data_IF_704357980433
#
_entry.id   IF_704357980433
#
_cell.length_a   1.000
_cell.length_b   1.000
_cell.length_c   1.000
_cell.angle_alpha   90.00
_cell.angle_beta   90.00
_cell.angle_gamma   90.00
#
_symmetry.space_group_name_H-M   'P 1'
#
loop_
_entity.id
_entity.type
_entity.pdbx_description
1 polymer ?
#
# COMPACT_ATOMS: atom_id res chain seq x y z
N UNK A 1 -17.66 48.54 20.81
CA UNK A 1 -16.71 47.54 20.01
C UNK A 1 -16.44 46.68 20.89
N UNK A 2 -16.55 44.93 20.90
CA UNK A 2 -15.85 44.54 21.01
C UNK A 2 -14.81 43.67 20.23
N UNK A 3 -13.63 44.17 20.10
CA UNK A 3 -12.44 43.66 19.40
C UNK A 3 -12.87 42.05 19.14
N UNK A 4 -13.07 41.00 18.09
CA UNK A 4 -13.09 40.17 18.09
C UNK A 4 -11.23 39.85 18.55
N UNK A 5 -10.99 39.02 19.82
CA UNK A 5 -9.94 38.89 19.76
C UNK A 5 -9.49 37.36 18.75
N UNK A 6 -9.06 37.80 17.71
CA UNK A 6 -8.58 36.63 16.35
C UNK A 6 -7.30 35.56 17.25
N UNK A 7 -7.20 34.61 16.41
CA UNK A 7 -7.01 33.37 16.77
C UNK A 7 -5.76 33.68 15.47
N UNK A 8 -4.30 33.45 15.78
CA UNK A 8 -3.03 33.66 15.06
C UNK A 8 -2.98 32.09 14.39
N UNK A 9 -2.98 32.24 13.06
CA UNK A 9 -2.48 31.12 12.59
C UNK A 9 -1.18 30.23 12.88
N UNK A 10 -0.95 29.35 13.29
CA UNK A 10 0.10 28.47 13.71
C UNK A 10 0.82 28.12 11.86
N UNK A 11 0.13 28.23 10.78
CA UNK A 11 0.65 27.73 9.67
C UNK A 11 1.66 28.83 8.96
N UNK A 12 0.77 30.20 8.99
CA UNK A 12 1.53 31.22 8.40
C UNK A 12 1.29 32.73 9.35
N UNK A 13 0.92 32.34 10.46
CA UNK A 13 1.60 33.33 11.80
C UNK A 13 0.59 34.34 11.16
N UNK A 14 -1.04 34.55 10.54
CA UNK A 14 -1.95 35.25 10.13
C UNK A 14 -3.15 35.70 11.45
N UNK A 15 -3.12 36.58 11.78
CA UNK A 15 -3.00 37.11 13.18
C UNK A 15 -4.99 37.62 13.42
N UNK A 16 -5.05 38.06 12.19
CA UNK A 16 -6.56 38.48 12.13
C UNK A 16 -8.04 37.22 11.66
N UNK A 17 -8.19 36.00 12.49
CA UNK A 17 -8.75 34.87 11.45
C UNK A 17 -9.96 35.29 13.25
N UNK A 18 -11.33 35.01 12.60
CA UNK A 18 -12.10 35.17 13.77
C UNK A 18 -12.39 34.24 14.46
N UNK A 19 -12.49 34.95 15.64
CA UNK A 19 -13.16 33.70 17.00
C UNK A 19 -14.26 32.44 16.70
N UNK A 20 -13.66 31.48 17.23
CA UNK A 20 -14.46 30.10 16.33
C UNK A 20 -14.10 29.78 15.02
N UNK A 21 -13.12 29.78 13.86
CA UNK A 21 -13.04 29.52 13.22
C UNK A 21 -12.01 28.11 13.09
N UNK A 22 -12.70 27.34 12.74
CA UNK A 22 -11.79 25.58 12.08
C UNK A 22 -10.40 25.93 11.50
N UNK A 23 -10.44 26.67 10.27
CA UNK A 23 -9.71 26.92 9.08
C UNK A 23 -9.03 28.42 9.33
N UNK A 24 -8.01 28.30 8.61
CA UNK A 24 -7.38 29.99 8.20
C UNK A 24 -7.90 30.16 7.37
N UNK A 25 -8.37 31.65 7.38
CA UNK A 25 -8.54 32.67 5.91
C UNK A 25 -7.76 32.91 5.01
N UNK A 26 -6.43 32.64 5.30
CA UNK A 26 -5.27 32.34 4.10
C UNK A 26 -4.66 31.92 3.71
N UNK A 27 -4.95 30.59 4.64
CA UNK A 27 -4.13 29.41 4.04
C UNK A 27 -4.40 28.42 3.80
N UNK A 28 -5.70 28.27 4.91
CA UNK A 28 -6.20 26.78 4.99
C UNK A 28 -5.95 26.20 6.02
N UNK A 29 -5.24 26.24 6.25
CA UNK A 29 -4.79 25.55 7.52
C UNK A 29 -5.63 25.29 8.74
N UNK A 30 -6.05 24.49 9.27
CA UNK A 30 -6.95 24.07 10.79
C UNK A 30 -6.46 25.16 11.93
N UNK A 31 -7.04 25.64 12.40
CA UNK A 31 -7.04 26.39 13.69
C UNK A 31 -7.79 25.58 14.81
N UNK A 32 -8.34 24.63 14.43
CA UNK A 32 -8.53 23.77 16.05
C UNK A 32 -8.90 22.53 15.50
N UNK A 33 -7.87 21.65 16.35
CA UNK A 33 -8.36 19.68 15.76
C UNK A 33 -9.68 19.34 15.90
N UNK A 34 -10.03 18.26 15.04
CA UNK A 34 -11.02 17.40 15.50
C UNK A 34 -11.85 17.08 16.96
N UNK A 35 -12.46 16.96 17.30
CA UNK A 35 -12.80 16.33 18.59
C UNK A 35 -12.97 15.20 17.94
N UNK A 36 -12.42 13.70 19.49
CA UNK A 36 -11.73 12.88 19.21
C UNK A 36 -12.74 11.92 19.37
N UNK A 37 -12.67 11.24 18.22
CA UNK A 37 -13.67 9.86 17.81
C UNK A 37 -14.45 9.14 18.88
N UNK A 38 -13.54 8.74 19.45
CA UNK A 38 -14.29 7.76 20.36
C UNK A 38 -14.56 8.70 22.14
N UNK A 39 -14.69 9.47 22.64
CA UNK A 39 -14.90 9.96 23.40
C UNK A 39 -15.43 11.60 23.36
N UNK A 40 -15.50 12.41 21.90
CA UNK A 40 -15.74 13.78 21.76
C UNK A 40 -15.09 14.91 22.42
N UNK A 41 -14.41 14.48 22.71
CA UNK A 41 -13.09 15.68 23.64
C UNK A 41 -12.87 16.44 22.98
N UNK A 42 -12.78 17.97 23.39
CA UNK A 42 -12.37 18.70 22.38
C UNK A 42 -10.75 18.16 21.85
N UNK A 43 -9.88 18.78 21.21
CA UNK A 43 -8.37 18.32 20.74
C UNK A 43 -7.87 19.63 20.13
N UNK A 44 -6.35 19.70 19.98
CA UNK A 44 -5.83 20.93 19.55
C UNK A 44 -5.30 20.43 18.66
N UNK A 45 -4.91 21.35 17.67
CA UNK A 45 -4.06 21.39 16.32
C UNK A 45 -2.93 20.34 16.35
N UNK A 46 -2.73 19.40 15.66
CA UNK A 46 -1.51 18.83 15.76
C UNK A 46 -1.86 17.73 16.79
N UNK A 47 -2.28 17.51 17.56
CA UNK A 47 -2.39 16.36 18.94
C UNK A 47 -2.59 15.05 17.68
N UNK A 48 -1.84 14.37 18.45
CA UNK A 48 -1.49 12.66 17.78
C UNK A 48 -2.52 11.94 18.94
N UNK A 49 -3.06 11.48 20.05
CA UNK A 49 -3.62 11.55 20.98
C UNK A 49 -4.66 12.40 21.45
N UNK A 50 -5.64 11.46 22.01
CA UNK A 50 -6.52 12.63 22.66
C UNK A 50 -6.25 12.89 24.01
N UNK A 51 -5.78 13.91 24.80
CA UNK A 51 -5.57 14.00 26.03
C UNK A 51 -6.12 13.27 27.38
N UNK A 52 -7.76 13.10 26.53
CA UNK A 52 -8.40 12.40 28.08
C UNK A 52 -8.72 10.66 28.05
N UNK A 53 -8.67 10.70 27.01
CA UNK A 53 -8.91 9.16 26.52
C UNK A 53 -7.99 8.12 26.68
N UNK A 54 -6.84 8.84 25.39
CA UNK A 54 -5.38 7.82 24.98
C UNK A 54 -6.20 7.80 23.47
N UNK A 55 -7.20 8.18 22.84
CA UNK A 55 -7.20 7.11 21.35
C UNK A 55 -6.68 8.32 20.42
N UNK A 56 -6.22 7.33 19.16
CA UNK A 56 -5.27 8.33 18.45
C UNK A 56 -6.48 9.36 17.36
N UNK A 57 -5.79 10.39 17.35
CA UNK A 57 -6.68 11.76 16.56
C UNK A 57 -6.62 11.77 14.68
N UNK A 58 -5.83 11.23 14.31
CA UNK A 58 -5.18 10.68 13.33
C UNK A 58 -6.23 9.73 12.92
N UNK A 59 -7.31 10.00 11.96
CA UNK A 59 -7.84 9.23 11.28
C UNK A 59 -6.66 8.33 10.50
N UNK A 60 -6.78 6.99 11.03
CA UNK A 60 -6.15 6.30 10.48
C UNK A 60 -7.51 5.60 9.10
N UNK A 61 -6.94 5.80 7.79
CA UNK A 61 -7.28 5.92 6.83
C UNK A 61 -7.90 4.18 6.96
N UNK A 62 -8.93 4.18 7.11
CA UNK A 62 -9.49 2.00 7.23
C UNK A 62 -8.70 1.84 6.65
N UNK A 63 -7.52 1.26 7.26
CA UNK A 63 -6.56 0.11 5.71
C UNK A 63 -7.81 -1.06 5.76
N UNK A 64 -8.61 -0.78 4.69
CA UNK A 64 -9.56 -1.65 3.87
C UNK A 64 -8.80 -2.83 3.79
N UNK A 65 -8.80 -3.48 5.26
CA UNK A 65 -8.20 -5.27 5.01
C UNK A 65 -9.32 -5.72 3.76
N UNK A 66 -9.22 -5.87 2.85
CA UNK A 66 -10.02 -6.41 1.80
C UNK A 66 -9.73 -7.95 2.20
N UNK A 67 -10.79 -8.21 2.71
CA UNK A 67 -10.84 -9.18 3.39
C UNK A 67 -11.39 -10.37 1.61
N UNK A 68 -10.99 -11.66 1.11
CA UNK A 68 -11.33 -11.72 -0.14
C UNK A 68 -11.82 -11.26 -1.27
N UNK A 69 -9.92 -10.88 -1.95
CA UNK A 69 -9.95 -10.90 -3.60
C UNK A 69 -10.19 -12.32 -4.22
N UNK A 70 -11.02 -12.69 -3.98
CA UNK A 70 -12.13 -13.79 -4.55
C UNK A 70 -12.44 -13.48 -5.82
N UNK A 71 -12.02 -12.59 -6.31
CA UNK A 71 -12.90 -11.52 -7.99
C UNK A 71 -12.33 -12.55 -8.49
N UNK A 72 -13.39 -13.34 -9.96
CA UNK A 72 -13.71 -14.43 -10.45
C UNK A 72 -12.34 -14.07 -11.53
N UNK A 73 -11.79 -12.94 -11.58
CA UNK A 73 -10.91 -12.51 -12.56
C UNK A 73 -9.07 -13.24 -11.59
N UNK A 74 -8.97 -13.88 -10.42
CA UNK A 74 -8.24 -14.35 -9.83
C UNK A 74 -8.06 -15.85 -10.46
N UNK A 75 -9.32 -16.66 -10.61
CA UNK A 75 -9.43 -17.96 -11.09
C UNK A 75 -8.92 -17.94 -12.02
N UNK A 76 -9.25 -16.95 -12.92
CA UNK A 76 -9.12 -17.07 -14.43
C UNK A 76 -7.40 -16.62 -14.72
N UNK A 77 -7.23 -15.81 -13.79
CA UNK A 77 -5.48 -15.42 -13.61
C UNK A 77 -4.38 -16.78 -13.33
N UNK A 78 -5.38 -17.65 -12.40
CA UNK A 78 -4.46 -19.05 -11.95
C UNK A 78 -4.49 -19.95 -12.58
N UNK A 79 -5.84 -19.58 -13.58
CA UNK A 79 -5.79 -21.44 -14.42
C UNK A 79 -4.42 -20.57 -15.46
N UNK A 80 -4.52 -19.32 -16.08
CA UNK A 80 -3.87 -19.18 -16.96
C UNK A 80 -2.25 -19.47 -17.06
N UNK A 81 -1.79 -19.03 -15.97
CA UNK A 81 -0.56 -19.14 -14.99
C UNK A 81 0.02 -20.49 -15.30
N UNK A 82 -0.79 -21.22 -14.37
CA UNK A 82 -0.82 -22.99 -14.40
C UNK A 82 -0.88 -23.65 -16.00
N UNK A 83 -1.29 -23.31 -17.03
CA UNK A 83 -1.22 -23.38 -18.31
C UNK A 83 0.02 -22.99 -18.92
N UNK A 84 0.35 -21.46 -18.61
CA UNK A 84 1.85 -21.58 -18.96
C UNK A 84 3.00 -22.39 -18.38
N UNK A 85 3.03 -22.33 -18.02
CA UNK A 85 3.92 -22.95 -16.76
C UNK A 85 3.87 -24.53 -17.15
N UNK A 86 2.42 -25.19 -17.12
CA UNK A 86 2.68 -26.66 -17.69
C UNK A 86 3.79 -26.61 -19.47
N UNK A 87 2.99 -25.42 -20.21
CA UNK A 87 3.80 -25.79 -21.58
C UNK A 87 4.85 -25.30 -21.47
N UNK A 88 5.28 -24.64 -20.69
CA UNK A 88 7.18 -24.56 -20.96
C UNK A 88 7.60 -25.69 -19.75
N UNK A 89 7.45 -25.86 -18.95
CA UNK A 89 7.76 -27.42 -18.56
C UNK A 89 7.68 -28.58 -19.77
N UNK A 90 7.01 -28.90 -20.23
CA UNK A 90 6.64 -29.90 -21.68
C UNK A 90 7.58 -29.33 -23.05
N UNK A 91 7.88 -27.90 -23.26
CA UNK A 91 8.68 -27.51 -23.88
C UNK A 91 10.45 -27.85 -23.52
N UNK A 92 10.77 -27.81 -22.35
CA UNK A 92 12.20 -28.17 -21.35
C UNK A 92 12.60 -29.84 -21.87
N UNK A 93 11.31 -30.55 -21.74
CA UNK A 93 11.55 -31.80 -21.37
C UNK A 93 11.80 -32.42 -22.93
N UNK A 94 11.56 -31.76 -23.92
CA UNK A 94 11.77 -32.21 -25.48
C UNK A 94 12.66 -32.04 -25.76
N UNK A 95 13.72 -30.98 -25.57
CA UNK A 95 15.03 -30.37 -25.39
C UNK A 95 15.95 -31.23 -25.03
N UNK A 96 15.52 -31.86 -23.88
CA UNK A 96 17.23 -33.45 -23.76
C UNK A 96 16.67 -34.49 -24.62
N UNK A 97 17.51 -34.50 -25.59
CA UNK A 97 18.11 -35.51 -26.77
C UNK A 97 19.00 -36.38 -25.98
N UNK A 98 19.04 -37.33 -26.97
CA UNK A 98 19.92 -38.50 -25.90
C UNK A 98 21.15 -38.23 -26.30
N UNK A 99 22.74 -38.08 -25.47
CA UNK A 99 23.63 -37.71 -26.53
C UNK A 99 24.10 -38.93 -27.37
N UNK A 100 24.65 -38.10 -28.74
CA UNK A 100 24.89 -38.97 -29.19
C UNK A 100 26.10 -39.73 -29.08
N UNK A 101 26.25 -41.15 -29.30
CA UNK A 101 27.04 -42.35 -29.52
C UNK A 101 28.23 -42.01 -29.53
N UNK A 102 29.16 -42.27 -29.39
CA UNK A 102 30.56 -42.26 -29.18
C UNK A 102 30.64 -42.88 -31.04
N UNK A 103 31.48 -42.83 -32.02
CA UNK A 103 31.37 -44.11 -33.50
C UNK A 103 31.93 -45.50 -32.31
N UNK A 104 31.67 -46.55 -32.91
CA UNK A 104 32.29 -47.42 -32.37
C UNK A 104 34.03 -47.90 -33.43
N UNK A 105 34.99 -48.57 -33.10
CA UNK A 105 36.02 -48.55 -33.39
C UNK A 105 36.61 -49.99 -34.74
N UNK A 106 36.32 -49.52 -35.77
CA UNK A 106 36.80 -50.55 -36.77
C UNK A 106 37.52 -52.04 -36.46
N UNK A 107 37.14 -52.88 -36.64
CA UNK A 107 37.96 -54.09 -36.49
C UNK A 107 39.00 -54.41 -36.96
N UNK A 108 40.09 -54.34 -36.59
CA UNK A 108 41.55 -54.62 -37.29
C UNK A 108 41.58 -56.13 -38.03
N UNK A 109 42.46 -55.59 -39.03
CA UNK A 109 43.24 -56.75 -39.59
C UNK A 109 43.63 -58.14 -39.18
N UNK A 110 43.37 -59.34 -38.88
CA UNK A 110 43.97 -60.08 -37.97
C UNK A 110 45.51 -61.23 -38.26
N UNK A 111 46.45 -61.18 -37.86
CA UNK A 111 47.91 -61.34 -38.24
C UNK A 111 47.24 -62.99 -38.09
N UNK A 112 47.34 -63.46 -39.63
CA UNK A 112 48.25 -64.65 -39.67
C UNK A 112 49.17 -64.76 -40.57
#
# INVERSE_FOLDING_TARGET
MTAAVGVVCPQCQYPENPDGANFCARCGGALRGPPCPACSAPSDVGDRFCTQCGEGLSAKRPRVAIPGARSPWTVAGALVLMVVILLVVQQTSISDGPPASPPSPAPGPGLL
#
